data_IF_552435040824
#
_entry.id   IF_552435040824
#
_cell.length_a   1.000
_cell.length_b   1.000
_cell.length_c   1.000
_cell.angle_alpha   90.00
_cell.angle_beta   90.00
_cell.angle_gamma   90.00
#
_symmetry.space_group_name_H-M   'P 1'
#
loop_
_entity.id
_entity.type
_entity.pdbx_description
1 polymer ?
#
# COMPACT_ATOMS: atom_id res chain seq x y z
N UNK A 1 8.92 13.76 4.66
CA UNK A 1 9.53 13.41 5.36
C UNK A 1 11.07 12.29 5.32
N UNK A 2 12.12 12.38 4.95
CA UNK A 2 12.73 10.99 4.44
C UNK A 2 12.65 10.73 5.93
N UNK A 3 11.99 9.26 5.74
CA UNK A 3 11.90 7.64 6.70
C UNK A 3 12.24 8.54 8.18
N UNK A 4 10.97 8.80 8.99
CA UNK A 4 10.84 9.71 10.54
C UNK A 4 11.51 8.83 11.13
N UNK A 5 11.11 7.44 10.95
CA UNK A 5 11.65 6.24 12.13
C UNK A 5 12.46 5.05 11.47
N UNK A 6 13.88 5.69 11.44
CA UNK A 6 14.79 3.98 11.52
C UNK A 6 15.05 3.78 13.24
N UNK A 7 14.02 2.83 13.51
CA UNK A 7 14.43 2.75 14.73
C UNK A 7 12.97 2.77 16.33
N UNK A 8 12.02 3.55 15.64
CA UNK A 8 11.38 4.13 16.61
C UNK A 8 10.19 2.63 17.11
N UNK A 9 9.88 2.00 18.13
CA UNK A 9 8.89 0.86 18.19
C UNK A 9 7.75 1.39 17.19
N UNK A 10 6.84 -0.08 17.08
CA UNK A 10 5.68 -0.14 15.95
C UNK A 10 4.45 0.94 15.97
N UNK A 11 4.77 1.39 17.62
CA UNK A 11 3.82 1.97 17.86
C UNK A 11 4.01 3.69 18.25
N UNK A 12 5.45 4.15 18.14
CA UNK A 12 5.50 5.12 18.30
C UNK A 12 5.83 5.81 16.55
N UNK A 13 6.09 4.93 15.99
CA UNK A 13 5.82 5.37 14.39
C UNK A 13 4.50 6.19 14.53
N UNK A 14 3.67 4.90 14.60
CA UNK A 14 1.83 5.23 14.90
C UNK A 14 1.88 6.37 15.82
N UNK A 15 1.73 7.16 16.35
CA UNK A 15 2.08 7.95 17.50
C UNK A 15 1.98 9.51 16.51
N UNK A 16 3.64 9.28 16.12
CA UNK A 16 3.67 10.02 14.88
C UNK A 16 2.93 10.10 13.95
N UNK A 17 2.43 9.44 13.37
CA UNK A 17 1.39 9.68 12.26
C UNK A 17 0.12 10.09 12.43
N UNK A 18 -0.42 9.79 13.39
CA UNK A 18 -1.78 10.01 14.49
C UNK A 18 -1.55 11.90 14.67
N UNK A 19 -0.48 12.06 15.44
CA UNK A 19 -0.22 13.81 15.67
C UNK A 19 -0.12 14.44 14.68
N UNK A 20 0.17 13.89 13.63
CA UNK A 20 0.26 14.56 12.52
C UNK A 20 -1.29 14.78 11.01
N UNK A 21 -1.72 13.73 11.17
CA UNK A 21 -3.18 13.79 11.13
C UNK A 21 -4.03 14.37 12.02
N UNK A 22 -4.83 15.63 11.86
CA UNK A 22 -5.98 15.78 12.29
C UNK A 22 -5.58 17.23 12.85
N UNK A 23 -5.16 18.34 12.02
CA UNK A 23 -5.92 19.52 12.40
C UNK A 23 -5.53 20.71 11.42
N UNK A 24 -4.91 20.68 10.77
CA UNK A 24 -3.82 21.75 10.69
C UNK A 24 -4.15 22.01 8.65
N UNK A 25 -4.48 20.91 8.24
CA UNK A 25 -5.02 21.09 6.48
C UNK A 25 -3.84 21.27 5.75
N UNK A 26 -2.29 19.69 6.17
CA UNK A 26 -1.08 19.63 6.16
C UNK A 26 -1.08 18.20 5.27
N UNK A 27 -0.60 18.26 4.27
CA UNK A 27 -0.53 16.77 3.60
C UNK A 27 1.09 16.09 3.94
N UNK A 28 0.99 15.10 4.52
CA UNK A 28 1.55 14.56 5.37
C UNK A 28 2.33 12.88 3.96
N UNK A 29 3.63 13.37 3.72
CA UNK A 29 4.13 12.12 2.91
C UNK A 29 4.76 11.57 3.55
N UNK A 30 5.17 9.95 3.85
CA UNK A 30 5.66 9.34 4.82
C UNK A 30 6.26 7.89 3.65
N UNK A 31 7.65 7.35 3.59
CA UNK A 31 8.32 6.28 3.43
C UNK A 31 8.21 5.24 3.99
N UNK A 32 7.95 3.90 4.09
CA UNK A 32 7.36 2.54 4.98
C UNK A 32 8.41 1.93 3.98
N UNK A 33 9.56 1.18 5.10
CA UNK A 33 9.64 -0.01 4.34
C UNK A 33 9.45 -0.85 5.42
N UNK A 34 8.48 -1.96 4.79
CA UNK A 34 8.10 -2.90 5.18
C UNK A 34 7.17 -2.65 7.14
N UNK A 35 6.21 -1.81 6.71
CA UNK A 35 4.69 -1.93 7.98
C UNK A 35 5.07 -3.03 8.59
N UNK A 36 4.73 -3.13 10.18
CA UNK A 36 4.29 -4.15 11.14
C UNK A 36 2.46 -4.43 10.57
N UNK A 37 2.28 -5.44 11.27
CA UNK A 37 0.97 -5.40 10.96
C UNK A 37 0.15 -4.29 11.68
N UNK A 38 0.38 -3.89 12.85
CA UNK A 38 0.37 -2.64 14.31
C UNK A 38 0.52 -1.65 13.35
N UNK A 39 1.18 -1.06 12.37
CA UNK A 39 1.66 -0.19 11.40
C UNK A 39 0.72 0.00 10.65
N UNK A 40 0.56 -1.08 10.08
CA UNK A 40 -0.33 -1.06 8.67
C UNK A 40 -1.59 -0.95 8.98
N UNK A 41 -2.36 -1.59 10.19
CA UNK A 41 -3.69 -1.49 10.92
C UNK A 41 -3.92 -0.11 11.41
N UNK A 42 -3.12 0.48 12.43
CA UNK A 42 -3.41 2.20 12.78
C UNK A 42 -2.96 2.72 11.13
N UNK A 43 -2.73 2.17 10.25
CA UNK A 43 -3.01 3.29 8.88
C UNK A 43 -4.12 2.91 8.34
N UNK A 44 -4.73 2.00 8.18
CA UNK A 44 -6.20 1.36 7.66
C UNK A 44 -7.45 2.63 8.15
N UNK A 45 -7.47 2.90 9.48
CA UNK A 45 -8.04 4.94 9.59
C UNK A 45 -7.22 5.34 9.11
N UNK A 46 -5.95 5.96 9.12
CA UNK A 46 -5.16 6.91 9.53
C UNK A 46 -4.79 7.49 7.65
N UNK A 47 -4.65 6.80 6.93
CA UNK A 47 -4.07 7.04 5.51
C UNK A 47 -5.75 6.74 4.27
N UNK A 48 -6.15 7.81 3.78
CA UNK A 48 -6.81 8.03 2.92
C UNK A 48 -6.45 7.26 1.39
N UNK A 49 -5.02 7.35 1.13
CA UNK A 49 -4.20 7.12 -0.45
C UNK A 49 -3.33 6.52 0.22
N UNK A 50 -2.76 4.81 -0.57
CA UNK A 50 -1.45 4.58 -0.97
C UNK A 50 -1.14 4.49 -1.96
N UNK A 51 0.53 4.92 -1.86
CA UNK A 51 0.93 4.52 -3.11
C UNK A 51 2.01 3.94 -2.95
N UNK A 52 2.10 2.63 -3.82
CA UNK A 52 2.91 1.78 -4.13
C UNK A 52 3.59 1.48 -5.36
N UNK A 53 4.58 1.68 -5.58
CA UNK A 53 6.00 1.00 -6.07
C UNK A 53 6.48 0.07 -6.05
N UNK A 54 7.12 -0.90 -7.11
CA UNK A 54 7.65 -1.60 -6.90
C UNK A 54 9.05 -1.70 -7.90
N UNK A 55 10.04 -2.56 -7.61
CA UNK A 55 11.57 -2.17 -7.53
C UNK A 55 11.47 -1.13 -9.23
N UNK A 56 12.78 -0.42 -9.28
CA UNK A 56 12.90 0.21 -10.69
C UNK A 56 12.06 1.84 -10.53
N UNK A 57 11.21 2.26 -9.45
CA UNK A 57 10.01 3.10 -9.39
C UNK A 57 9.10 3.31 -9.83
N UNK A 58 8.44 2.11 -10.26
CA UNK A 58 7.42 2.25 -11.49
C UNK A 58 6.30 1.94 -10.46
N UNK A 59 5.36 2.21 -10.50
CA UNK A 59 4.01 2.83 -9.68
C UNK A 59 3.14 1.42 -9.71
N UNK A 60 2.90 0.80 -8.87
CA UNK A 60 1.98 -0.33 -9.06
C UNK A 60 0.25 -0.45 -8.57
N UNK A 61 0.53 0.86 -7.86
CA UNK A 61 -0.78 1.28 -7.14
C UNK A 61 -0.86 2.44 -6.68
N UNK A 62 -1.70 3.21 -6.86
CA UNK A 62 -2.11 4.44 -6.16
C UNK A 62 -3.51 5.17 -6.19
N UNK A 63 -4.35 4.89 -5.20
CA UNK A 63 -5.41 5.07 -4.81
C UNK A 63 -5.57 4.92 -3.70
N UNK A 64 -7.33 5.17 -3.11
CA UNK A 64 -7.72 5.36 -1.53
C UNK A 64 -7.47 3.53 -1.41
N UNK A 65 -7.04 3.22 0.10
CA UNK A 65 -6.90 1.93 0.54
C UNK A 65 -8.32 1.63 0.98
N UNK A 66 -9.39 2.24 1.38
CA UNK A 66 -10.74 1.54 1.66
C UNK A 66 -10.79 1.20 3.11
N UNK A 67 -11.96 1.39 3.72
CA UNK A 67 -11.75 0.38 5.05
C UNK A 67 -11.44 -0.91 4.97
N UNK A 68 -10.90 -1.14 5.93
CA UNK A 68 -10.08 -2.91 6.03
C UNK A 68 -9.35 -3.27 4.90
N UNK A 69 -8.71 -1.96 3.94
CA UNK A 69 -7.79 -2.32 2.74
C UNK A 69 -8.50 -2.68 1.33
N UNK A 70 -10.10 -2.70 1.60
CA UNK A 70 -11.11 -3.37 0.52
C UNK A 70 -10.50 -2.79 -1.06
N UNK A 71 -10.39 -1.78 -0.90
CA UNK A 71 -9.76 -1.11 -2.59
C UNK A 71 -8.73 -1.63 -3.20
N UNK A 72 -8.16 -1.69 -1.97
CA UNK A 72 -6.52 -2.23 -3.02
C UNK A 72 -6.54 -3.61 -2.65
N UNK A 73 -7.27 -4.33 -1.96
CA UNK A 73 -7.47 -6.13 -2.34
C UNK A 73 -8.17 -5.91 -3.56
N UNK A 74 -9.55 -5.49 -3.87
CA UNK A 74 -10.63 -5.64 -5.45
C UNK A 74 -9.14 -5.37 -6.02
N UNK A 75 -8.58 -4.13 -6.39
CA UNK A 75 -7.69 -4.04 -7.06
C UNK A 75 -6.96 -4.99 -7.91
N UNK A 76 -6.19 -5.77 -7.01
CA UNK A 76 -5.17 -7.07 -7.23
C UNK A 76 -5.56 -7.82 -7.24
N UNK A 77 -6.91 -8.39 -7.12
CA UNK A 77 -7.98 -9.47 -6.62
C UNK A 77 -8.39 -9.60 -8.47
N UNK A 78 -8.52 -8.47 -8.85
CA UNK A 78 -9.23 -8.21 -9.99
C UNK A 78 -8.26 -8.86 -11.40
N UNK A 79 -6.56 -8.94 -11.21
CA UNK A 79 -5.53 -9.30 -12.10
C UNK A 79 -6.13 -10.89 -11.92
N UNK A 80 -5.76 -11.53 -13.36
CA UNK A 80 -5.71 -12.88 -13.51
C UNK A 80 -4.81 -13.46 -12.67
N UNK A 81 -5.00 -14.83 -11.83
CA UNK A 81 -3.68 -15.55 -11.17
C UNK A 81 -3.45 -15.16 -10.18
N UNK A 82 -3.77 -13.89 -9.79
CA UNK A 82 -3.75 -13.35 -8.14
C UNK A 82 -3.86 -14.02 -7.23
N UNK A 83 -3.43 -14.41 -6.08
CA UNK A 83 -3.78 -15.32 -4.92
C UNK A 83 -5.05 -14.71 -4.14
N UNK A 84 -5.95 -14.84 -4.34
CA UNK A 84 -7.06 -14.51 -2.93
C UNK A 84 -6.48 -13.85 -2.00
N UNK A 85 -6.59 -13.29 -1.23
CA UNK A 85 -6.23 -13.07 0.30
C UNK A 85 -7.14 -14.08 1.20
N UNK A 86 -5.79 -14.28 2.38
CA UNK A 86 -6.94 -15.68 3.04
C UNK A 86 -7.49 -14.29 4.33
N UNK A 87 -8.71 -15.18 4.54
CA UNK A 87 -9.48 -14.75 5.68
C UNK A 87 -8.49 -14.60 7.03
N UNK A 88 -8.02 -13.14 7.91
CA UNK A 88 -7.33 -12.95 8.93
C UNK A 88 -6.40 -12.70 8.49
N UNK A 89 -5.85 -12.85 6.84
CA UNK A 89 -4.33 -12.18 6.80
C UNK A 89 -4.08 -10.68 6.42
N UNK A 90 -2.92 -10.51 6.41
CA UNK A 90 -2.89 -8.63 6.64
C UNK A 90 -2.63 -8.29 5.61
N UNK A 91 -3.64 -7.52 5.03
CA UNK A 91 -3.18 -7.19 3.68
C UNK A 91 -1.93 -6.46 2.78
N UNK A 92 -1.47 -5.75 3.79
CA UNK A 92 -0.34 -5.03 4.17
C UNK A 92 1.07 -6.47 3.23
N UNK A 93 1.21 -7.05 3.73
CA UNK A 93 2.15 -8.67 4.45
C UNK A 93 1.64 -9.03 2.71
N UNK A 94 0.05 -9.46 2.48
CA UNK A 94 -0.07 -9.52 1.12
C UNK A 94 0.04 -9.20 -0.08
N UNK A 95 -0.22 -7.86 0.04
CA UNK A 95 0.29 -7.03 -1.03
C UNK A 95 1.63 -6.50 -1.33
N UNK A 96 2.10 -6.66 -0.64
CA UNK A 96 3.63 -6.90 -0.98
C UNK A 96 4.46 -8.15 -1.38
N UNK A 97 3.77 -9.63 -0.60
CA UNK A 97 3.77 -10.59 -1.45
C UNK A 97 3.93 -10.91 -3.17
N UNK A 98 2.21 -10.41 -3.11
CA UNK A 98 2.01 -10.83 -4.59
C UNK A 98 2.45 -9.88 -5.79
N UNK A 99 2.94 -8.58 -5.06
CA UNK A 99 3.80 -7.56 -6.06
C UNK A 99 5.23 -8.09 -5.96
N UNK A 100 5.97 -8.91 -5.38
CA UNK A 100 6.82 -9.21 -5.47
C UNK A 100 7.46 -9.91 -6.90
N UNK A 101 8.69 -9.62 -7.48
CA UNK A 101 9.15 -9.81 -8.97
C UNK A 101 9.24 -11.59 -9.14
N UNK A 102 9.32 -12.21 -7.89
CA UNK A 102 9.13 -13.94 -8.22
C UNK A 102 7.62 -14.00 -8.24
N UNK A 103 6.21 -13.80 -7.84
CA UNK A 103 5.09 -13.59 -8.41
C UNK A 103 4.77 -13.04 -9.92
N UNK A 104 5.70 -11.60 -9.97
CA UNK A 104 4.94 -10.83 -11.28
C UNK A 104 5.77 -12.28 -12.46
N UNK A 105 6.98 -12.71 -12.18
CA UNK A 105 7.58 -13.85 -13.11
C UNK A 105 7.06 -15.18 -13.35
N UNK A 106 6.33 -15.74 -12.14
CA UNK A 106 5.17 -16.85 -12.16
C UNK A 106 4.09 -16.37 -12.90
N UNK A 107 3.49 -15.62 -12.83
CA UNK A 107 2.18 -14.65 -13.33
C UNK A 107 2.41 -14.60 -14.66
N UNK A 108 3.45 -14.32 -15.40
CA UNK A 108 4.22 -13.60 -16.50
C UNK A 108 3.26 -12.35 -16.72
N UNK A 109 3.30 -11.60 -16.11
CA UNK A 109 2.76 -9.71 -15.54
C UNK A 109 3.49 -8.98 -15.30
N UNK A 110 3.18 -7.84 -15.67
CA UNK A 110 3.80 -6.75 -15.42
C UNK A 110 2.60 -5.71 -14.51
N UNK A 111 3.05 -5.65 -13.41
CA UNK A 111 1.70 -4.62 -12.46
C UNK A 111 2.00 -3.24 -12.71
N UNK A 112 2.79 -2.83 -13.52
CA UNK A 112 3.04 -1.69 -13.71
C UNK A 112 2.09 -1.01 -14.85
N UNK A 113 2.30 -2.16 -15.86
CA UNK A 113 1.70 -1.94 -16.80
C UNK A 113 0.19 -2.57 -16.57
N UNK A 114 -0.30 -3.19 -15.86
CA UNK A 114 -1.58 -3.02 -15.39
C UNK A 114 -2.26 -1.95 -15.01
N UNK A 115 -0.85 -1.43 -14.02
CA UNK A 115 -1.49 -0.17 -13.62
C UNK A 115 -1.70 0.99 -14.45
N UNK A 116 -0.98 1.30 -15.62
CA UNK A 116 -0.79 2.00 -16.44
C UNK A 116 -2.11 1.88 -17.32
N UNK A 117 -2.35 0.87 -17.53
CA UNK A 117 -3.75 0.43 -18.56
C UNK A 117 -5.22 0.60 -17.18
N UNK A 118 -5.10 0.82 -16.30
CA UNK A 118 -6.24 0.50 -15.29
C UNK A 118 -6.79 1.91 -15.08
N UNK A 119 -8.18 2.11 -14.76
CA UNK A 119 -8.88 2.89 -14.48
C UNK A 119 -8.31 3.57 -13.10
N UNK A 120 -7.88 3.39 -12.72
CA UNK A 120 -7.17 3.94 -11.09
C UNK A 120 -5.97 4.89 -11.60
N UNK A 121 -5.05 4.87 -12.78
CA UNK A 121 -4.17 5.69 -12.90
C UNK A 121 -5.24 6.49 -14.14
N UNK A 122 -6.19 6.41 -14.89
CA UNK A 122 -6.95 7.46 -15.25
C UNK A 122 -7.34 8.50 -14.23
N UNK A 123 -7.65 7.99 -13.17
CA UNK A 123 -8.74 8.97 -12.32
C UNK A 123 -7.55 9.70 -11.37
N UNK A 124 -6.56 9.51 -11.72
CA UNK A 124 -5.19 10.06 -11.06
C UNK A 124 -4.31 11.10 -12.21
N UNK A 125 -4.94 11.72 -13.30
CA UNK A 125 -4.81 12.11 -14.38
C UNK A 125 -5.48 13.58 -14.34
#
# INVERSE_FOLDING_TARGET
>A
MDEPTPGLDAGAAAIVMRTVKVDTGRTVVCTIHQPSIDIFEAFDELFQFLLLMKRGGQVIYAGPLGRESHKLIEYFEAVPEVPKIKDGYNPATWMLEISSTAVEAQLNVDFAEIYAKSKLYRSNQ
#
